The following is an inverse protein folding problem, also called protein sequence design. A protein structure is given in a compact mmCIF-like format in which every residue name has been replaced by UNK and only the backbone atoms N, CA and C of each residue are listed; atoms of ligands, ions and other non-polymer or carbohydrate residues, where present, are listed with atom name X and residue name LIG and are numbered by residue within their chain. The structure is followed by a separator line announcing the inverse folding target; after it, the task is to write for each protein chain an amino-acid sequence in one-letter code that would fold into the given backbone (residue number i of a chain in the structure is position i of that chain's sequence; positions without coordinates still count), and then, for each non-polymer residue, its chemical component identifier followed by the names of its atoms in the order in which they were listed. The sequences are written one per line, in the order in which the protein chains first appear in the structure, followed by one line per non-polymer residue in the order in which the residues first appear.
data_IF_785280187957
#
_entry.id   IF_785280187957
#
_cell.length_a   1.000
_cell.length_b   1.000
_cell.length_c   1.000
_cell.angle_alpha   90.00
_cell.angle_beta   90.00
_cell.angle_gamma   90.00
#
_symmetry.space_group_name_H-M   'P 1'
#
loop_
_entity.id
_entity.type
_entity.pdbx_description
1 polymer ?
#
# COMPACT_ATOMS: atom_id res chain seq x y z
N UNK A 1 -47.29 21.57 -31.15
CA UNK A 1 -47.50 22.99 -31.90
C UNK A 1 -45.87 22.76 -32.33
N UNK A 2 -45.34 22.58 -33.66
CA UNK A 2 -45.36 23.88 -34.87
C UNK A 2 -44.16 23.91 -35.17
N UNK A 3 -43.36 23.54 -36.27
CA UNK A 3 -43.64 23.94 -37.58
C UNK A 3 -41.95 24.26 -37.65
N UNK A 4 -41.22 23.72 -38.64
CA UNK A 4 -41.28 24.21 -39.74
C UNK A 4 -39.71 24.91 -40.58
N UNK A 5 -38.99 25.09 -41.58
CA UNK A 5 -39.16 23.97 -42.10
C UNK A 5 -37.69 24.93 -43.36
N UNK A 6 -37.44 23.77 -44.12
CA UNK A 6 -36.87 23.25 -45.63
C UNK A 6 -36.46 24.73 -46.20
N UNK A 7 -35.88 24.93 -47.24
CA UNK A 7 -35.08 24.36 -48.22
C UNK A 7 -34.21 24.57 -49.24
N UNK A 8 -33.32 23.83 -49.75
CA UNK A 8 -33.35 23.76 -51.67
C UNK A 8 -32.64 24.97 -52.14
N UNK A 9 -31.77 24.53 -53.02
CA UNK A 9 -32.01 24.27 -54.61
C UNK A 9 -30.61 24.72 -55.44
N UNK A 10 -30.36 23.46 -55.61
CA UNK A 10 -29.95 23.49 -57.03
C UNK A 10 -29.30 24.34 -57.88
N UNK A 11 -28.67 23.85 -58.39
CA UNK A 11 -28.01 23.41 -60.23
C UNK A 11 -27.16 23.65 -60.77
N UNK A 12 -26.57 23.73 -61.65
CA UNK A 12 -26.64 23.39 -63.20
C UNK A 12 -25.01 23.25 -63.43
N UNK A 13 -24.58 22.21 -63.64
CA UNK A 13 -24.95 22.13 -65.60
C UNK A 13 -23.62 22.86 -66.24
N UNK A 14 -23.40 22.10 -66.86
CA UNK A 14 -22.97 21.53 -68.46
C UNK A 14 -22.33 22.24 -69.16
N UNK A 15 -21.13 22.10 -70.36
CA UNK A 15 -21.55 21.95 -71.60
C UNK A 15 -20.08 21.70 -72.07
N UNK A 16 -19.07 20.43 -72.53
CA UNK A 16 -19.27 20.31 -74.23
C UNK A 16 -17.84 20.63 -74.81
N UNK A 17 -17.17 19.90 -75.22
CA UNK A 17 -16.98 18.83 -76.11
C UNK A 17 -16.51 19.70 -77.46
N UNK A 18 -15.16 19.16 -77.77
CA UNK A 18 -14.83 19.19 -79.21
C UNK A 18 -13.75 20.17 -79.52
N UNK A 19 -12.47 19.87 -79.88
CA UNK A 19 -12.24 19.35 -81.20
C UNK A 19 -10.50 19.47 -81.51
N UNK A 20 -9.97 18.41 -81.79
CA UNK A 20 -9.63 17.61 -83.10
C UNK A 20 -8.23 17.93 -83.52
N UNK A 21 -7.05 16.96 -83.39
CA UNK A 21 -6.33 16.41 -84.50
C UNK A 21 -5.26 17.35 -85.11
N UNK A 22 -4.20 17.13 -85.40
CA UNK A 22 -3.25 16.78 -86.34
C UNK A 22 -1.71 16.96 -86.05
N UNK A 23 -1.13 15.56 -86.10
CA UNK A 23 -0.37 15.31 -87.02
C UNK A 23 0.81 16.12 -86.41
N UNK A 24 2.09 15.41 -86.08
CA UNK A 24 3.41 15.56 -86.71
C UNK A 24 4.26 14.63 -85.58
N UNK A 25 4.45 13.88 -86.93
CA UNK A 25 5.74 12.37 -86.53
C UNK A 25 6.80 13.21 -86.87
N UNK A 26 8.10 12.40 -86.12
CA UNK A 26 9.17 11.93 -85.42
C UNK A 26 9.80 13.03 -84.60
N UNK A 27 10.56 11.84 -83.56
CA UNK A 27 11.81 11.74 -83.22
C UNK A 27 12.07 10.40 -82.27
N UNK A 28 12.42 9.47 -83.19
CA UNK A 28 12.84 8.34 -82.32
C UNK A 28 14.34 9.04 -81.28
N UNK A 29 14.19 8.74 -79.96
CA UNK A 29 15.47 8.59 -79.68
C UNK A 29 14.95 7.47 -78.70
N UNK A 30 16.88 6.72 -78.44
CA UNK A 30 16.08 5.50 -77.56
C UNK A 30 16.47 6.28 -76.45
N UNK A 31 15.67 5.90 -75.15
CA UNK A 31 15.58 6.85 -73.99
C UNK A 31 16.76 5.21 -73.45
N UNK A 32 17.68 6.22 -72.98
CA UNK A 32 18.93 5.49 -71.86
C UNK A 32 18.39 5.19 -70.77
N UNK A 33 18.44 3.73 -70.73
CA UNK A 33 17.73 3.01 -69.15
C UNK A 33 17.73 3.54 -68.05
N UNK A 34 16.92 4.56 -67.66
CA UNK A 34 16.61 4.98 -66.32
C UNK A 34 16.38 3.54 -65.44
N UNK A 35 17.43 3.18 -64.61
CA UNK A 35 17.22 2.52 -63.53
C UNK A 35 16.14 3.05 -63.07
N UNK A 36 15.40 1.49 -62.74
CA UNK A 36 14.12 1.77 -61.56
C UNK A 36 14.87 2.39 -60.16
N UNK A 37 14.03 2.72 -59.50
CA UNK A 37 14.25 2.95 -58.20
C UNK A 37 14.58 2.03 -57.17
N UNK A 38 15.78 1.43 -57.06
CA UNK A 38 15.98 0.51 -56.35
C UNK A 38 15.49 0.83 -54.88
N UNK A 39 14.45 -0.35 -54.41
CA UNK A 39 13.29 0.23 -53.54
C UNK A 39 14.62 0.37 -52.23
N UNK A 40 14.12 1.42 -51.97
CA UNK A 40 15.32 1.63 -50.40
C UNK A 40 14.76 0.49 -49.55
N UNK A 41 15.15 -0.38 -49.27
CA UNK A 41 14.97 -1.44 -48.46
C UNK A 41 14.32 -0.64 -46.75
N UNK A 42 13.19 -0.45 -46.52
CA UNK A 42 12.84 0.49 -45.19
C UNK A 42 13.97 -0.04 -44.38
N UNK A 43 14.75 0.16 -43.56
CA UNK A 43 15.37 -0.29 -42.55
C UNK A 43 14.44 -0.16 -41.36
N UNK A 44 14.74 -1.65 -41.30
CA UNK A 44 13.89 -2.24 -40.15
C UNK A 44 13.95 -2.01 -38.79
N UNK A 45 13.76 -1.69 -37.83
CA UNK A 45 13.80 -1.24 -36.47
C UNK A 45 15.02 -2.24 -35.71
N UNK A 46 15.65 -1.20 -35.17
CA UNK A 46 17.16 -2.48 -34.54
C UNK A 46 17.10 -1.33 -33.02
N UNK A 47 17.58 -2.60 -31.85
CA UNK A 47 17.84 -1.92 -30.98
C UNK A 47 19.35 -2.66 -30.49
N UNK A 48 19.33 -2.07 -29.25
CA UNK A 48 20.99 -2.63 -28.93
C UNK A 48 20.92 -3.80 -28.31
N UNK A 49 21.86 -4.51 -27.85
CA UNK A 49 21.64 -5.42 -26.61
C UNK A 49 22.23 -4.57 -25.62
N UNK A 50 21.93 -4.37 -24.15
CA UNK A 50 22.59 -3.58 -22.89
C UNK A 50 22.33 -4.64 -21.76
N UNK A 51 23.56 -4.11 -21.31
CA UNK A 51 24.29 -4.72 -19.83
C UNK A 51 22.74 -3.88 -19.18
N UNK A 52 21.84 -4.64 -18.19
CA UNK A 52 21.42 -4.23 -16.84
C UNK A 52 21.01 -5.24 -15.98
N UNK A 53 20.16 -4.35 -14.81
CA UNK A 53 19.51 -6.14 -14.04
C UNK A 53 18.33 -5.95 -14.27
N UNK A 54 17.84 -7.11 -14.27
CA UNK A 54 16.72 -7.92 -14.01
C UNK A 54 15.76 -8.62 -13.69
N UNK A 55 14.69 -7.88 -12.91
CA UNK A 55 14.09 -8.01 -11.23
C UNK A 55 12.58 -9.05 -12.28
N UNK A 56 12.33 -10.13 -11.63
CA UNK A 56 11.00 -10.42 -11.91
C UNK A 56 9.71 -9.98 -10.50
N UNK A 57 9.09 -9.49 -11.19
CA UNK A 57 8.25 -8.35 -10.44
C UNK A 57 7.00 -9.05 -10.57
N UNK A 58 6.67 -9.77 -9.22
CA UNK A 58 5.02 -10.40 -9.53
C UNK A 58 3.94 -8.93 -8.53
N UNK A 59 2.89 -8.67 -9.68
CA UNK A 59 2.01 -7.80 -8.97
C UNK A 59 0.89 -8.97 -8.36
N UNK A 60 0.55 -8.40 -7.33
CA UNK A 60 -0.46 -8.82 -6.80
C UNK A 60 -1.47 -7.90 -6.47
N UNK A 61 -3.00 -7.78 -6.24
CA UNK A 61 -3.93 -7.19 -5.84
C UNK A 61 -3.83 -7.44 -4.28
N UNK A 62 -3.83 -5.47 -3.79
CA UNK A 62 -4.01 -5.56 -2.50
C UNK A 62 -5.23 -4.47 -2.32
N UNK A 63 -5.20 -4.23 -1.01
CA UNK A 63 -6.71 -3.32 -0.64
C UNK A 63 -5.57 -2.64 0.46
N UNK A 64 -5.79 -1.49 0.83
CA UNK A 64 -5.48 0.02 1.01
C UNK A 64 -6.69 0.31 2.28
N UNK A 65 -6.20 0.23 3.53
CA UNK A 65 -6.93 0.02 4.59
C UNK A 65 -6.27 0.64 5.76
N UNK A 66 -6.40 0.50 6.73
CA UNK A 66 -6.00 1.07 8.53
C UNK A 66 -5.49 -0.27 8.79
N UNK A 67 -5.24 -1.71 8.47
CA UNK A 67 -4.71 -2.36 9.00
C UNK A 67 -6.00 -3.19 10.12
N UNK A 68 -5.32 -4.38 10.43
CA UNK A 68 -6.76 -5.38 10.67
C UNK A 68 -7.18 -4.92 12.14
N UNK A 69 -7.86 -4.80 12.03
CA UNK A 69 -9.49 -4.45 13.17
C UNK A 69 -8.92 -4.82 14.62
N UNK A 70 -8.40 -4.35 15.87
CA UNK A 70 -8.44 -4.62 16.85
C UNK A 70 -9.68 -4.69 17.97
N UNK A 71 -10.44 -5.61 18.80
CA UNK A 71 -11.37 -5.41 19.78
C UNK A 71 -10.84 -4.51 20.63
N UNK A 72 -11.60 -3.89 21.18
CA UNK A 72 -11.76 -3.29 22.75
C UNK A 72 -12.95 -3.92 23.26
N UNK A 73 -13.03 -4.39 24.12
CA UNK A 73 -13.80 -5.12 25.21
C UNK A 73 -13.63 -4.20 26.84
N UNK A 74 -14.40 -3.80 26.87
CA UNK A 74 -14.93 -2.74 28.22
C UNK A 74 -14.61 -3.82 29.00
N UNK A 75 -14.23 -2.90 30.50
CA UNK A 75 -13.97 -3.64 32.03
C UNK A 75 -15.00 -3.43 32.82
N UNK A 76 -15.46 -4.06 33.96
CA UNK A 76 -16.33 -4.18 35.19
C UNK A 76 -17.59 -3.63 34.28
N UNK A 77 -18.89 -3.81 35.40
CA UNK A 77 -19.58 -4.06 34.99
C UNK A 77 -20.58 -2.45 34.45
N UNK A 78 -21.77 -2.20 34.44
CA UNK A 78 -22.42 -0.99 34.05
C UNK A 78 -22.91 -0.86 32.59
N UNK A 79 -23.55 0.23 32.32
CA UNK A 79 -24.22 0.26 30.63
C UNK A 79 -23.52 1.48 30.10
N UNK A 80 -23.32 1.11 28.58
CA UNK A 80 -22.69 1.91 27.66
C UNK A 80 -23.25 2.86 27.26
N UNK A 81 -23.15 4.25 28.01
CA UNK A 81 -23.76 5.38 27.44
C UNK A 81 -23.64 6.79 25.98
N UNK A 82 -22.22 6.29 25.76
CA UNK A 82 -21.95 6.61 24.93
C UNK A 82 -20.87 5.90 24.06
N UNK A 83 -20.92 6.08 22.65
CA UNK A 83 -19.82 5.64 21.87
C UNK A 83 -18.97 6.54 20.72
N UNK A 84 -18.04 6.41 20.55
CA UNK A 84 -17.33 7.84 19.37
C UNK A 84 -17.96 7.02 17.92
N UNK A 85 -18.17 7.61 17.17
CA UNK A 85 -18.64 7.57 15.32
C UNK A 85 -17.21 7.10 15.21
N UNK A 86 -17.52 6.21 13.75
CA UNK A 86 -16.65 5.38 13.04
C UNK A 86 -16.34 6.51 12.28
N UNK A 87 -14.50 6.77 12.27
CA UNK A 87 -13.80 7.20 11.69
C UNK A 87 -12.96 8.58 12.67
N UNK A 88 -13.75 8.42 14.03
CA UNK A 88 -13.23 8.98 14.82
C UNK A 88 -11.72 8.64 15.59
N UNK A 89 -10.41 9.44 15.59
CA UNK A 89 -9.36 9.48 16.05
C UNK A 89 -9.12 9.62 17.36
N UNK A 90 -8.83 9.00 18.65
CA UNK A 90 -8.39 8.97 19.62
C UNK A 90 -7.37 8.80 20.01
N UNK A 91 -6.73 9.74 20.82
CA UNK A 91 -5.11 9.95 20.69
C UNK A 91 -5.52 9.85 22.59
N UNK A 92 -3.80 9.84 23.15
CA UNK A 92 -3.53 9.34 24.60
C UNK A 92 -4.09 10.40 25.00
N UNK A 93 -5.10 10.02 26.28
CA UNK A 93 -6.07 10.92 27.31
C UNK A 93 -7.25 11.13 26.77
N UNK A 94 -7.25 11.13 25.65
CA UNK A 94 -8.73 11.31 24.80
C UNK A 94 -9.84 10.29 25.50
N UNK A 95 -11.25 10.45 25.53
CA UNK A 95 -12.23 9.68 25.91
C UNK A 95 -12.80 8.86 24.45
N UNK A 96 -12.50 7.70 25.04
CA UNK A 96 -12.87 6.46 24.11
C UNK A 96 -14.29 5.79 24.09
N UNK A 97 -14.81 5.67 25.07
CA UNK A 97 -16.28 5.32 25.38
C UNK A 97 -16.87 5.81 26.71
N UNK A 98 -17.79 5.92 27.19
CA UNK A 98 -18.76 5.99 28.11
C UNK A 98 -19.26 4.93 28.90
N UNK A 99 -19.34 4.59 30.19
CA UNK A 99 -20.05 3.64 31.08
C UNK A 99 -21.13 4.36 32.04
N UNK A 100 -22.31 4.11 32.20
CA UNK A 100 -22.39 4.87 33.45
C UNK A 100 -22.50 6.37 33.48
N UNK A 101 -22.46 7.05 32.48
CA UNK A 101 -22.13 8.37 32.03
C UNK A 101 -20.27 9.14 32.68
N UNK A 102 -19.54 8.00 32.85
CA UNK A 102 -17.79 8.63 32.93
C UNK A 102 -17.21 7.94 32.18
N UNK A 103 -16.59 8.92 31.74
CA UNK A 103 -15.34 8.44 30.66
C UNK A 103 -14.74 7.47 30.95
N UNK A 104 -13.89 7.09 29.80
CA UNK A 104 -13.04 5.61 29.82
C UNK A 104 -11.99 6.22 28.83
N UNK A 105 -11.40 6.79 29.39
CA UNK A 105 -9.89 7.40 28.71
C UNK A 105 -8.93 6.38 28.18
N UNK A 106 -8.29 6.85 26.65
CA UNK A 106 -7.32 5.97 26.08
C UNK A 106 -5.94 6.38 27.06
N UNK A 107 -5.27 5.02 27.20
CA UNK A 107 -4.05 5.30 27.56
C UNK A 107 -3.04 4.31 26.37
N UNK A 108 -1.57 5.31 25.99
CA UNK A 108 -0.97 4.28 25.67
C UNK A 108 -0.02 3.37 26.75
N UNK A 109 0.40 1.87 26.05
CA UNK A 109 1.51 1.33 26.75
C UNK A 109 0.94 0.08 26.37
N UNK A 110 2.07 -1.03 26.84
CA UNK A 110 1.81 -2.37 26.65
C UNK A 110 1.45 -3.56 27.50
N UNK A 111 0.88 -2.86 29.01
CA UNK A 111 0.04 -3.69 30.16
C UNK A 111 -1.03 -2.64 30.02
N UNK A 112 -1.83 -3.93 30.04
CA UNK A 112 -3.52 -3.02 30.65
C UNK A 112 -3.19 -3.14 31.95
N UNK A 113 -4.18 -2.12 32.51
CA UNK A 113 -4.76 -2.37 33.82
C UNK A 113 -5.23 -3.62 34.37
N UNK A 114 -4.93 -3.99 35.80
CA UNK A 114 -5.63 -5.13 36.15
C UNK A 114 -6.03 -5.22 37.21
N UNK A 115 -5.86 -3.77 37.91
CA UNK A 115 -5.99 -3.94 39.71
C UNK A 115 -6.02 -2.43 39.90
N UNK A 116 -7.00 -1.87 40.91
CA UNK A 116 -7.18 -0.83 41.21
C UNK A 116 -5.49 -0.65 42.01
N UNK A 117 -5.28 1.37 41.70
CA UNK A 117 -3.52 1.28 42.15
C UNK A 117 -4.44 2.56 43.40
N UNK A 118 -4.02 2.64 44.23
CA UNK A 118 -4.21 3.27 45.52
C UNK A 118 -3.48 3.29 46.29
N UNK A 119 -3.34 4.56 46.93
CA UNK A 119 -1.72 4.34 48.68
C UNK A 119 -2.71 3.37 49.52
N UNK A 120 -1.30 3.11 50.02
CA UNK A 120 -1.80 2.19 51.28
C UNK A 120 -2.13 3.60 52.55
N UNK A 121 -3.30 2.55 53.14
CA UNK A 121 -3.97 3.20 54.27
C UNK A 121 -3.23 3.89 54.94
N UNK A 122 -1.77 3.11 55.51
CA UNK A 122 -1.05 3.98 56.05
C UNK A 122 0.22 4.24 55.31
N UNK A 123 1.23 5.06 55.90
CA UNK A 123 2.36 5.68 55.21
C UNK A 123 3.24 4.49 55.29
N UNK A 124 3.83 3.64 54.14
CA UNK A 124 4.93 2.83 54.64
C UNK A 124 6.12 3.41 55.26
N UNK A 125 6.64 2.43 56.28
CA UNK A 125 7.76 3.16 57.21
C UNK A 125 9.13 3.29 56.18
N UNK A 126 9.19 3.02 54.98
CA UNK A 126 10.58 2.43 54.35
C UNK A 126 9.84 2.48 52.63
N UNK A 127 9.17 3.42 52.41
CA UNK A 127 8.66 3.48 50.72
C UNK A 127 8.32 2.11 49.96
N UNK A 128 7.58 1.62 50.96
CA UNK A 128 7.00 -0.17 50.29
C UNK A 128 5.36 0.41 49.42
N UNK A 129 5.63 0.94 48.36
CA UNK A 129 4.53 1.76 47.40
C UNK A 129 3.95 0.27 46.60
N UNK A 130 2.83 0.46 46.34
CA UNK A 130 2.49 -0.67 44.93
C UNK A 130 3.39 0.04 44.01
N UNK A 131 4.10 -1.24 43.58
CA UNK A 131 4.89 -1.09 42.10
C UNK A 131 4.09 -1.89 41.35
N UNK A 132 4.98 -1.85 39.99
CA UNK A 132 4.34 -2.89 38.83
C UNK A 132 4.76 -2.18 37.53
N UNK A 133 4.56 -2.92 36.58
CA UNK A 133 4.30 -2.52 34.65
C UNK A 133 2.76 -1.42 34.71
N UNK A 134 2.12 -1.83 35.54
CA UNK A 134 0.60 -1.03 35.21
C UNK A 134 0.75 0.21 35.61
N UNK A 135 1.65 0.71 36.75
CA UNK A 135 2.27 1.83 37.74
C UNK A 135 3.12 2.03 36.58
N UNK A 136 3.70 1.54 36.01
CA UNK A 136 4.84 2.50 35.14
C UNK A 136 3.94 2.84 33.70
N UNK A 137 3.34 2.53 33.23
CA UNK A 137 2.30 2.99 32.15
C UNK A 137 1.13 4.00 32.41
N UNK A 138 0.60 3.51 33.73
CA UNK A 138 -0.26 4.70 34.22
C UNK A 138 0.92 6.71 34.34
N UNK A 139 1.80 6.08 35.23
CA UNK A 139 2.88 7.10 35.25
C UNK A 139 3.28 7.58 34.01
N UNK A 140 3.51 6.88 32.84
CA UNK A 140 4.17 7.86 31.94
C UNK A 140 3.34 8.43 30.92
N UNK A 141 2.01 7.72 31.40
CA UNK A 141 0.61 8.62 30.46
C UNK A 141 0.01 9.70 31.06
N UNK A 142 0.08 10.05 32.25
CA UNK A 142 -0.05 10.63 33.18
C UNK A 142 1.12 12.00 33.03
N UNK A 143 2.25 11.95 32.90
CA UNK A 143 3.45 12.21 33.03
C UNK A 143 3.23 13.10 31.09
N UNK A 144 3.17 12.32 29.92
CA UNK A 144 3.09 12.50 28.88
C UNK A 144 1.76 13.95 28.77
N UNK A 145 1.05 13.97 29.45
CA UNK A 145 -0.48 14.70 29.44
C UNK A 145 0.24 15.44 30.37
N UNK A 146 1.24 16.06 31.13
CA UNK A 146 1.62 17.52 32.02
C UNK A 146 1.39 17.21 33.33
N UNK A 147 1.02 16.12 33.79
CA UNK A 147 0.56 16.12 35.00
C UNK A 147 1.80 15.33 35.56
N UNK A 148 2.13 16.34 37.41
CA UNK A 148 3.56 15.66 37.43
C UNK A 148 3.21 14.83 38.35
N UNK A 149 3.89 13.68 38.03
CA UNK A 149 4.18 12.52 38.75
C UNK A 149 5.13 11.97 39.56
N UNK A 150 5.79 13.25 39.85
CA UNK A 150 7.47 12.88 40.95
C UNK A 150 8.19 12.56 39.82
N UNK A 151 8.93 11.49 40.38
CA UNK A 151 10.50 11.08 39.48
C UNK A 151 9.54 9.79 38.71
N UNK A 152 10.57 10.06 37.45
CA UNK A 152 9.71 9.04 36.57
C UNK A 152 10.01 7.46 36.83
N UNK A 153 11.36 7.42 37.00
CA UNK A 153 12.43 6.37 36.88
C UNK A 153 11.66 5.05 38.11
N UNK A 154 10.63 5.52 39.36
CA UNK A 154 10.36 4.73 40.05
C UNK A 154 9.17 4.09 39.49
N UNK A 155 8.60 3.31 39.45
CA UNK A 155 7.83 2.56 39.24
C UNK A 155 6.21 2.22 40.27
N UNK A 156 6.28 2.97 41.26
CA UNK A 156 5.96 2.98 42.40
C UNK A 156 4.54 4.18 42.20
N UNK A 157 3.35 3.49 43.02
CA UNK A 157 2.23 4.76 42.89
C UNK A 157 2.70 5.26 44.67
N UNK A 158 3.31 6.34 44.25
CA UNK A 158 3.43 7.56 45.65
C UNK A 158 2.33 8.62 45.27
N UNK A 159 2.79 9.06 46.71
CA UNK A 159 2.12 10.11 46.87
C UNK A 159 2.15 11.52 45.85
N UNK A 160 2.95 12.03 45.56
CA UNK A 160 3.11 12.25 43.95
C UNK A 160 2.06 11.69 42.46
N UNK A 161 2.01 10.80 42.64
CA UNK A 161 1.27 9.82 41.30
C UNK A 161 -0.33 9.85 41.82
N UNK A 162 -0.59 9.70 42.80
CA UNK A 162 -1.96 9.66 43.09
C UNK A 162 -2.16 10.86 43.49
N UNK A 163 -1.69 12.01 43.72
CA UNK A 163 -2.26 13.42 43.11
C UNK A 163 -2.48 13.55 41.93
N UNK A 164 -1.64 13.22 40.96
CA UNK A 164 -1.70 13.63 39.66
C UNK A 164 -3.04 12.78 39.12
N UNK A 165 -3.19 11.66 39.47
CA UNK A 165 -4.48 11.07 38.98
C UNK A 165 -5.50 11.81 39.86
N UNK A 166 -5.94 12.43 40.76
CA UNK A 166 -6.71 13.47 41.18
C UNK A 166 -6.78 14.12 40.53
N UNK A 167 -6.21 14.97 39.78
CA UNK A 167 -6.14 15.94 39.35
C UNK A 167 -6.86 15.95 37.89
N UNK A 168 -6.08 14.60 36.93
CA UNK A 168 -6.50 13.96 36.23
C UNK A 168 -8.23 13.34 35.99
N UNK A 169 -8.57 12.93 37.32
CA UNK A 169 -10.00 12.62 37.64
C UNK A 169 -10.81 13.70 37.65
N UNK A 170 -10.03 14.58 37.94
CA UNK A 170 -11.05 16.13 38.43
C UNK A 170 -10.90 16.76 36.46
N UNK A 171 -10.09 16.72 35.87
CA UNK A 171 -9.92 17.31 34.24
C UNK A 171 -11.09 16.93 33.05
N UNK A 172 -10.94 14.91 33.55
CA UNK A 172 -11.57 14.54 33.01
C UNK A 172 -13.64 14.07 33.25
N UNK A 173 -13.74 14.56 34.07
CA UNK A 173 -14.98 14.81 34.74
C UNK A 173 -15.20 13.36 36.15
N UNK A 174 -14.01 12.49 35.98
CA UNK A 174 -14.00 11.66 37.38
C UNK A 174 -14.29 12.09 38.66
N UNK A 175 -14.62 11.68 39.87
CA UNK A 175 -14.41 11.40 40.91
C UNK A 175 -13.14 11.97 41.68
N UNK A 176 -12.63 13.22 41.91
CA UNK A 176 -11.32 12.87 42.19
C UNK A 176 -11.01 12.12 43.47
N UNK A 177 -10.42 10.99 43.98
CA UNK A 177 -10.15 10.04 44.78
C UNK A 177 -8.81 10.05 45.19
N UNK A 178 -8.32 10.30 43.86
CA UNK A 178 -6.40 10.00 43.62
C UNK A 178 -6.02 8.19 43.57
N UNK A 179 -7.12 7.43 43.68
CA UNK A 179 -7.12 6.04 43.83
C UNK A 179 -7.75 5.42 42.20
N UNK A 180 -6.80 5.07 41.72
CA UNK A 180 -7.08 4.91 39.69
C UNK A 180 -7.81 3.86 39.79
N UNK A 181 -9.31 3.36 39.21
CA UNK A 181 -9.66 2.37 38.70
C UNK A 181 -9.59 1.73 37.62
N UNK A 182 -9.17 0.55 37.52
CA UNK A 182 -8.76 -0.39 36.22
C UNK A 182 -9.65 0.13 35.38
N UNK A 183 -11.26 0.32 35.82
CA UNK A 183 -12.32 0.53 34.58
C UNK A 183 -12.26 1.86 33.50
N UNK A 184 -11.53 2.80 34.34
CA UNK A 184 -11.58 4.26 34.13
C UNK A 184 -10.62 4.33 32.82
N UNK A 185 -9.86 3.44 32.41
CA UNK A 185 -8.90 3.76 31.36
C UNK A 185 -8.54 1.98 30.35
N UNK A 186 -8.34 2.33 29.30
CA UNK A 186 -8.27 1.21 27.99
C UNK A 186 -6.77 1.85 27.72
N UNK A 187 -5.73 0.36 27.85
CA UNK A 187 -4.18 0.75 27.04
C UNK A 187 -4.67 -0.20 25.98
N UNK A 188 -3.89 0.41 25.07
CA UNK A 188 -3.68 0.30 23.51
C UNK A 188 -2.48 0.66 23.46
N UNK A 189 -1.31 -0.06 22.43
CA UNK A 189 -0.43 0.54 22.02
C UNK A 189 0.08 1.79 21.60
N UNK A 190 -1.11 2.17 20.61
CA UNK A 190 -1.02 3.26 19.84
C UNK A 190 -2.26 4.09 20.13
N UNK A 191 -1.84 5.50 19.30
CA UNK A 191 -3.38 6.43 18.97
C UNK A 191 -4.38 5.44 17.95
N UNK A 192 -5.37 5.32 18.09
CA UNK A 192 -6.46 4.46 17.50
C UNK A 192 -7.21 5.06 16.46
N UNK A 193 -7.96 4.26 15.30
CA UNK A 193 -9.19 4.79 14.51
C UNK A 193 -10.22 3.68 14.91
N UNK A 194 -11.16 4.41 15.51
CA UNK A 194 -12.12 3.71 15.24
C UNK A 194 -12.56 3.42 14.17
N UNK A 195 -13.19 1.88 13.80
CA UNK A 195 -13.66 1.36 12.83
C UNK A 195 -14.78 1.45 12.73
N UNK A 196 -15.35 0.75 13.79
CA UNK A 196 -17.26 0.78 14.18
C UNK A 196 -17.11 0.23 15.64
N UNK A 197 -18.66 0.66 15.93
CA UNK A 197 -19.23 -0.13 17.13
C UNK A 197 -19.62 -1.42 17.00
N UNK A 198 -18.93 -2.26 18.26
CA UNK A 198 -19.40 -3.49 18.10
C UNK A 198 -20.47 -3.93 19.01
N UNK A 199 -20.46 -2.51 20.19
CA UNK A 199 -21.76 -2.43 20.63
C UNK A 199 -22.95 -1.27 20.61
N UNK A 200 -23.73 -1.38 20.82
CA UNK A 200 -25.25 -0.80 21.09
C UNK A 200 -24.83 0.55 22.48
N UNK A 201 -26.09 1.31 22.27
CA UNK A 201 -26.37 2.42 23.81
C UNK A 201 -26.94 2.03 24.32
N UNK A 202 -26.83 1.32 25.61
CA UNK A 202 -27.67 0.76 26.57
C UNK A 202 -27.47 -1.07 26.82
N UNK A 203 -26.24 -1.51 26.24
CA UNK A 203 -25.67 -2.72 25.88
C UNK A 203 -24.62 -2.42 27.26
N UNK A 204 -24.38 -3.93 27.82
CA UNK A 204 -23.57 -4.15 28.81
C UNK A 204 -22.22 -4.39 28.46
N UNK A 205 -21.63 -3.20 29.71
CA UNK A 205 -20.03 -2.64 29.42
C UNK A 205 -18.51 -3.24 29.24
N UNK A 206 -19.02 -5.19 29.64
CA UNK A 206 -17.83 -5.96 29.90
C UNK A 206 -17.85 -6.86 28.93
N UNK A 207 -18.36 -6.33 27.70
CA UNK A 207 -19.09 -7.23 26.29
C UNK A 207 -17.69 -6.20 25.55
N UNK A 208 -17.37 -6.29 24.27
CA UNK A 208 -16.82 -6.15 22.60
C UNK A 208 -17.63 -5.36 22.44
N UNK A 209 -16.70 -3.78 22.87
CA UNK A 209 -17.72 -2.34 22.45
C UNK A 209 -17.33 -1.57 21.24
N UNK A 210 -15.92 -1.96 21.10
CA UNK A 210 -15.22 -0.99 19.88
C UNK A 210 -14.49 -2.09 18.98
N UNK A 211 -14.18 -1.56 17.59
CA UNK A 211 -13.43 -2.17 16.92
C UNK A 211 -13.10 -1.10 16.23
N UNK A 212 -10.75 -0.84 16.32
CA UNK A 212 -10.07 -0.15 16.31
C UNK A 212 -9.12 -0.69 15.59
N UNK A 213 -8.63 0.51 14.74
CA UNK A 213 -7.05 -0.07 13.84
C UNK A 213 -6.26 1.19 13.85
N UNK A 214 -5.00 1.20 13.22
CA UNK A 214 -3.96 1.94 13.01
C UNK A 214 -4.75 3.21 12.67
N UNK A 215 -3.74 4.40 13.15
CA UNK A 215 -4.58 5.67 12.02
C UNK A 215 -3.62 5.78 10.62
N UNK A 216 -2.15 5.00 10.72
CA UNK A 216 -1.79 5.24 9.83
C UNK A 216 -2.46 4.38 8.35
N UNK A 217 -2.32 4.40 7.16
CA UNK A 217 -2.71 3.63 5.82
C UNK A 217 -1.90 2.43 6.20
N UNK A 218 -2.13 1.37 5.51
CA UNK A 218 -1.02 0.04 5.19
C UNK A 218 -2.17 -0.80 4.22
N UNK A 219 -1.34 -0.98 3.58
CA UNK A 219 -1.60 -2.15 2.10
C UNK A 219 -1.83 -3.80 2.89
N UNK A 220 -3.09 -4.07 2.58
CA UNK A 220 -3.17 -6.01 2.98
C UNK A 220 -2.92 -6.29 1.59
N UNK A 221 -2.56 -7.46 1.47
CA UNK A 221 -2.15 -8.52 0.50
C UNK A 221 -2.61 -9.82 0.84
N UNK A 222 -2.97 -10.73 0.25
CA UNK A 222 -3.28 -11.99 0.04
C UNK A 222 -2.63 -12.43 -0.64
N UNK A 223 -2.00 -13.53 0.43
CA UNK A 223 -0.88 -14.61 -0.47
C UNK A 223 -1.55 -15.56 -0.39
N UNK A 224 -0.87 -16.62 -1.40
CA UNK A 224 -1.31 -18.15 -1.43
C UNK A 224 0.23 -18.61 -0.15
N UNK A 225 0.05 -19.35 0.26
CA UNK A 225 1.09 -20.33 1.26
C UNK A 225 2.38 -20.31 0.66
N UNK A 226 2.96 -20.30 -0.27
CA UNK A 226 4.18 -20.42 -1.10
C UNK A 226 4.63 -19.20 -0.97
N UNK A 227 3.69 -17.98 -1.58
CA UNK A 227 4.06 -16.58 -1.55
C UNK A 227 4.41 -15.67 -0.30
N UNK A 228 3.70 -16.27 1.13
CA UNK A 228 3.83 -15.67 1.88
C UNK A 228 4.90 -16.36 2.87
N UNK A 229 5.98 -17.82 2.47
CA UNK A 229 6.81 -18.16 2.77
C UNK A 229 8.03 -17.26 2.02
N UNK A 230 8.12 -16.81 0.59
CA UNK A 230 8.74 -16.57 0.24
C UNK A 230 9.34 -14.47 0.31
N UNK A 231 8.13 -14.62 1.06
CA UNK A 231 8.22 -12.26 1.22
C UNK A 231 8.19 -12.71 2.62
N UNK A 232 9.35 -12.31 3.62
CA UNK A 232 9.53 -12.50 5.16
C UNK A 232 9.19 -10.70 5.22
N UNK A 233 9.03 -10.82 6.77
CA UNK A 233 9.27 -9.32 7.27
C UNK A 233 10.19 -8.33 7.11
N UNK A 234 9.81 -7.11 6.41
CA UNK A 234 10.96 -6.79 6.10
C UNK A 234 11.11 -6.57 4.81
N UNK A 235 10.89 -7.67 3.88
CA UNK A 235 10.82 -7.74 2.54
C UNK A 235 10.22 -6.34 1.30
N UNK A 236 11.46 -5.63 0.91
CA UNK A 236 10.63 -4.51 0.25
C UNK A 236 10.14 -4.53 -0.77
N UNK A 237 8.89 -3.99 -1.19
CA UNK A 237 7.80 -3.81 -2.23
C UNK A 237 7.34 -2.50 -2.55
N UNK A 238 6.97 -2.59 -3.85
CA UNK A 238 6.50 -1.46 -4.68
C UNK A 238 4.85 -1.60 -4.79
N UNK A 239 4.71 -0.31 -4.20
CA UNK A 239 2.86 0.10 -3.84
C UNK A 239 2.46 0.89 -5.25
N UNK A 240 1.64 0.50 -5.96
CA UNK A 240 1.21 1.14 -7.49
C UNK A 240 -0.52 1.54 -6.90
N UNK A 241 -0.72 2.46 -6.93
CA UNK A 241 -1.87 3.45 -6.26
C UNK A 241 -2.49 3.47 -7.85
N UNK A 242 -3.99 3.33 -7.42
CA UNK A 242 -5.10 3.76 -8.91
C UNK A 242 -4.63 4.82 -9.84
N UNK A 243 -4.09 5.53 -9.59
CA UNK A 243 -3.24 7.06 -10.28
C UNK A 243 -1.87 6.52 -10.79
N UNK A 244 -1.53 5.53 -10.82
CA UNK A 244 0.00 5.17 -11.60
C UNK A 244 1.01 5.50 -10.40
N UNK A 245 0.89 6.05 -9.42
CA UNK A 245 1.77 6.60 -8.79
C UNK A 245 2.05 5.22 -7.91
N UNK A 246 3.66 5.23 -8.02
CA UNK A 246 4.60 3.86 -7.39
C UNK A 246 5.01 4.30 -5.86
N UNK A 247 4.67 3.98 -4.78
CA UNK A 247 4.81 4.05 -3.61
C UNK A 247 6.10 2.99 -2.68
N UNK A 248 6.82 3.04 -2.39
CA UNK A 248 7.84 1.88 -1.91
C UNK A 248 7.51 1.53 -0.62
N UNK A 249 7.08 0.52 -0.03
CA UNK A 249 6.88 -0.12 0.96
C UNK A 249 7.86 -1.12 1.55
N UNK A 250 7.65 -1.73 2.82
CA UNK A 250 8.11 -2.74 3.11
C UNK A 250 6.72 -3.98 3.92
N UNK A 251 7.02 -5.09 3.58
CA UNK A 251 6.12 -5.52 4.53
C UNK A 251 6.12 -6.07 6.48
N UNK A 252 5.59 -5.69 6.57
CA UNK A 252 5.38 -5.10 8.46
C UNK A 252 5.05 -6.53 9.15
N UNK A 253 3.89 -6.71 8.07
CA UNK A 253 4.02 -8.48 9.11
C UNK A 253 2.82 -9.24 8.12
N UNK A 254 2.82 -10.65 8.24
CA UNK A 254 2.86 -11.63 7.99
C UNK A 254 2.04 -12.32 8.68
N UNK A 255 0.56 -12.64 8.65
CA UNK A 255 -0.06 -13.59 9.39
C UNK A 255 -1.02 -14.53 8.66
N UNK A 256 -1.80 -15.68 9.63
CA UNK A 256 -2.67 -16.10 9.01
C UNK A 256 -4.19 -15.85 9.49
N UNK A 257 -5.37 -15.35 8.40
CA UNK A 257 -6.36 -14.55 8.38
C UNK A 257 -6.96 -15.97 8.19
N UNK A 258 -8.53 -15.85 8.82
CA UNK A 258 -9.27 -17.13 8.38
C UNK A 258 -10.52 -16.36 7.39
N UNK A 259 -10.76 -17.03 5.89
CA UNK A 259 -11.60 -16.76 5.25
C UNK A 259 -12.75 -16.16 5.40
N UNK A 260 -14.06 -15.99 5.16
CA UNK A 260 -15.31 -16.11 5.05
C UNK A 260 -15.97 -17.39 4.43
N UNK A 261 -15.38 -18.18 3.76
CA UNK A 261 -15.31 -19.29 3.54
C UNK A 261 -14.83 -21.02 4.63
N UNK A 262 -13.93 -19.95 5.56
CA UNK A 262 -13.47 -20.99 6.71
C UNK A 262 -12.30 -21.38 5.70
N UNK A 263 -11.64 -21.12 5.01
CA UNK A 263 -10.05 -21.36 4.42
C UNK A 263 -9.00 -20.43 5.32
N UNK A 264 -8.04 -21.08 5.21
CA UNK A 264 -6.89 -20.25 5.93
C UNK A 264 -5.61 -19.23 4.85
N UNK A 265 -5.89 -18.19 4.78
CA UNK A 265 -5.58 -17.05 3.97
C UNK A 265 -4.01 -16.60 4.47
N UNK A 266 -2.81 -16.47 4.21
CA UNK A 266 -1.98 -15.73 4.40
C UNK A 266 -2.12 -14.19 3.68
N UNK A 267 -2.18 -13.08 4.89
CA UNK A 267 -1.95 -12.03 4.73
C UNK A 267 -0.72 -11.05 4.92
N UNK A 268 -0.09 -10.60 4.21
CA UNK A 268 0.85 -9.62 4.31
C UNK A 268 -0.08 -8.13 4.90
N UNK A 269 0.81 -7.26 5.27
CA UNK A 269 0.49 -5.98 5.44
C UNK A 269 1.71 -5.05 5.36
N UNK A 270 1.75 -4.30 4.34
CA UNK A 270 2.75 -2.95 4.12
C UNK A 270 2.26 -1.96 4.40
N UNK A 271 3.44 -1.61 5.21
CA UNK A 271 4.11 0.07 5.24
C UNK A 271 4.68 0.73 4.11
N UNK A 272 4.02 1.80 4.38
CA UNK A 272 5.13 2.65 3.10
C UNK A 272 6.36 3.18 3.69
N UNK A 273 7.38 3.11 3.62
CA UNK A 273 8.82 3.87 4.09
C UNK A 273 8.72 5.28 4.53
N UNK A 274 7.94 5.76 3.75
CA UNK A 274 7.66 7.34 4.08
C UNK A 274 6.28 7.52 5.11
N UNK A 275 6.29 8.01 5.78
CA UNK A 275 4.68 8.08 6.78
C UNK A 275 4.19 9.09 6.32
N UNK A 276 2.78 8.86 5.81
CA UNK A 276 1.58 9.44 4.76
C UNK A 276 1.84 9.45 3.42
N UNK A 277 2.86 8.46 3.03
CA UNK A 277 2.69 8.18 1.63
C UNK A 277 1.26 7.92 1.01
N UNK A 278 0.70 7.06 1.63
CA UNK A 278 -0.64 6.56 1.50
C UNK A 278 -1.74 7.70 1.78
N UNK A 279 -1.82 8.45 2.12
CA UNK A 279 -2.54 9.22 3.11
C UNK A 279 -3.67 9.65 1.88
N UNK A 280 -3.18 10.22 0.03
CA UNK A 280 -3.65 10.82 -0.90
C UNK A 280 -3.75 9.77 -1.63
N UNK A 281 -4.27 8.65 -1.38
CA UNK A 281 -4.69 7.39 -2.26
C UNK A 281 -6.22 7.89 -2.18
N UNK A 282 -6.89 8.08 -2.96
CA UNK A 282 -8.32 8.08 -3.58
C UNK A 282 -9.03 6.65 -4.14
N UNK A 283 -8.69 6.30 -3.85
CA UNK A 283 -8.81 4.28 -3.88
C UNK A 283 -8.08 3.03 -3.23
N UNK A 284 -8.92 2.46 -2.68
CA UNK A 284 -8.61 1.64 -1.57
C UNK A 284 -7.94 0.35 -2.70
N UNK A 285 -8.42 0.48 -3.78
CA UNK A 285 -7.34 -0.54 -4.71
C UNK A 285 -6.45 -0.43 -4.92
N UNK A 286 -5.17 -1.25 -4.84
CA UNK A 286 -4.26 -0.96 -5.28
C UNK A 286 -3.16 -2.50 -6.06
N UNK A 287 -2.22 -1.97 -6.55
CA UNK A 287 -1.38 -3.30 -6.68
C UNK A 287 -0.14 -3.39 -6.15
N UNK A 288 0.43 -4.39 -5.93
CA UNK A 288 1.89 -4.34 -5.09
C UNK A 288 2.67 -5.23 -6.03
N UNK A 289 3.87 -4.82 -6.36
CA UNK A 289 4.93 -5.34 -6.87
C UNK A 289 6.03 -5.88 -5.83
N UNK A 290 5.75 -7.38 -5.86
CA UNK A 290 7.06 -7.92 -5.06
C UNK A 290 7.88 -8.61 -5.78
N UNK A 291 9.28 -7.77 -5.64
CA UNK A 291 10.81 -8.17 -6.19
C UNK A 291 10.65 -9.93 -6.07
N UNK A 292 11.07 -10.50 -7.10
CA UNK A 292 11.53 -11.88 -7.38
C UNK A 292 13.24 -11.93 -6.98
N UNK A 293 13.44 -13.12 -8.13
CA UNK A 293 14.60 -13.11 -8.53
C UNK A 293 15.05 -11.88 -9.19
N UNK A 294 16.26 -11.32 -8.93
CA UNK A 294 17.29 -10.27 -9.73
C UNK A 294 18.31 -10.87 -9.87
N UNK A 295 18.47 -10.69 -11.36
CA UNK A 295 20.02 -11.08 -12.32
C UNK A 295 20.20 -9.90 -12.67
N UNK A 296 21.59 -9.59 -11.92
CA UNK A 296 22.52 -8.78 -11.77
C UNK A 296 23.36 -8.52 -13.09
N UNK A 297 23.73 -7.39 -13.71
CA UNK A 297 24.49 -7.27 -14.90
C UNK A 297 24.52 -8.25 -16.18
N UNK A 298 23.22 -8.75 -16.33
CA UNK A 298 23.00 -8.92 -17.36
C UNK A 298 22.72 -8.49 -18.76
N UNK A 299 22.78 -9.52 -19.82
CA UNK A 299 22.74 -8.94 -21.65
C UNK A 299 21.05 -8.66 -21.26
N UNK A 300 20.37 -8.19 -21.96
CA UNK A 300 19.12 -8.11 -22.46
C UNK A 300 18.36 -7.10 -23.59
N UNK A 301 18.01 -7.75 -23.92
CA UNK A 301 16.88 -7.05 -25.00
C UNK A 301 15.41 -6.98 -24.95
N UNK A 302 14.77 -6.16 -25.91
CA UNK A 302 13.47 -6.30 -25.87
C UNK A 302 12.41 -7.67 -26.33
N UNK A 303 11.89 -8.50 -25.65
CA UNK A 303 10.91 -9.36 -25.82
C UNK A 303 10.71 -9.37 -27.78
N UNK A 304 10.41 -8.48 -28.10
CA UNK A 304 10.41 -8.15 -29.58
C UNK A 304 11.44 -8.61 -30.46
N UNK A 305 12.64 -8.59 -30.22
CA UNK A 305 13.64 -8.97 -30.41
C UNK A 305 14.27 -9.81 -30.83
N UNK A 306 13.61 -10.93 -30.81
CA UNK A 306 13.81 -12.75 -30.01
C UNK A 306 13.01 -13.20 -30.89
N UNK A 307 13.61 -14.12 -31.73
CA UNK A 307 13.04 -15.43 -32.84
C UNK A 307 13.24 -16.66 -32.41
N UNK A 308 12.22 -16.89 -32.67
CA UNK A 308 12.13 -18.41 -32.63
C UNK A 308 12.88 -19.35 -33.87
N UNK A 309 13.65 -20.09 -33.38
CA UNK A 309 14.85 -20.84 -34.71
C UNK A 309 13.75 -22.30 -35.02
N UNK A 310 14.24 -22.09 -36.22
CA UNK A 310 13.40 -23.47 -37.06
C UNK A 310 14.83 -24.72 -36.27
N UNK A 311 14.00 -25.47 -35.70
CA UNK A 311 14.85 -26.54 -34.94
C UNK A 311 14.75 -26.37 -33.57
N UNK A 312 14.56 -25.73 -32.84
CA UNK A 312 14.27 -25.20 -31.36
C UNK A 312 15.27 -23.96 -31.06
N UNK A 313 14.84 -23.41 -29.49
CA UNK A 313 15.30 -22.55 -29.13
C UNK A 313 14.90 -21.02 -29.73
N UNK A 314 16.02 -19.81 -29.86
CA UNK A 314 16.01 -18.52 -29.60
C UNK A 314 17.00 -18.04 -30.51
N UNK A 315 17.34 -17.11 -31.14
CA UNK A 315 18.07 -15.93 -31.84
C UNK A 315 17.75 -14.90 -32.36
N UNK A 316 18.76 -13.70 -32.15
CA UNK A 316 19.22 -12.83 -32.70
C UNK A 316 19.19 -12.43 -33.92
N UNK A 317 18.35 -11.36 -34.72
CA UNK A 317 18.89 -11.29 -35.92
C UNK A 317 19.61 -9.59 -36.20
N UNK A 318 20.70 -9.93 -36.53
CA UNK A 318 21.47 -8.68 -36.80
C UNK A 318 21.17 -8.13 -38.25
N UNK A 319 21.43 -6.63 -38.55
CA UNK A 319 21.24 -5.78 -38.96
C UNK A 319 21.44 -6.66 -41.12
N UNK A 320 21.94 -7.01 -40.69
CA UNK A 320 22.91 -7.79 -42.46
C UNK A 320 21.90 -9.46 -42.39
N UNK A 321 20.72 -9.69 -41.30
CA UNK A 321 20.47 -10.78 -41.70
C UNK A 321 20.60 -12.05 -40.48
N UNK A 322 22.35 -11.59 -40.37
CA UNK A 322 22.39 -13.03 -39.97
C UNK A 322 21.71 -13.47 -38.60
N UNK A 323 21.81 -14.97 -37.89
CA UNK A 323 20.78 -14.99 -36.88
C UNK A 323 22.24 -16.16 -36.21
N UNK A 324 21.89 -15.03 -34.95
CA UNK A 324 23.19 -15.50 -33.59
C UNK A 324 21.85 -16.67 -32.62
N UNK A 325 22.55 -17.37 -32.37
CA UNK A 325 21.59 -18.52 -31.30
C UNK A 325 21.95 -17.92 -29.85
N UNK A 326 20.97 -17.88 -29.14
CA UNK A 326 21.16 -16.79 -27.84
C UNK A 326 20.26 -18.47 -26.72
N UNK A 327 20.98 -18.03 -25.63
CA UNK A 327 20.15 -18.82 -24.67
C UNK A 327 19.05 -17.75 -24.02
N UNK A 328 18.10 -17.89 -23.52
CA UNK A 328 17.43 -17.32 -22.61
C UNK A 328 17.40 -17.51 -20.91
N UNK A 329 17.21 -16.30 -20.65
CA UNK A 329 17.41 -16.79 -18.86
C UNK A 329 16.02 -15.88 -18.22
N UNK A 330 16.24 -15.32 -17.36
CA UNK A 330 15.31 -14.27 -16.89
C UNK A 330 14.24 -13.32 -17.75
N UNK A 331 12.70 -13.57 -18.22
CA UNK A 331 12.37 -12.43 -18.44
C UNK A 331 11.28 -11.78 -17.08
N UNK A 332 11.77 -10.22 -17.65
CA UNK A 332 10.94 -9.43 -16.77
C UNK A 332 10.95 -7.79 -17.42
N UNK A 333 9.86 -7.36 -17.61
CA UNK A 333 9.94 -5.71 -17.64
C UNK A 333 9.70 -5.75 -19.25
N UNK A 334 8.86 -6.48 -19.76
CA UNK A 334 9.32 -6.51 -21.30
C UNK A 334 10.62 -6.69 -22.21
N UNK A 335 11.93 -6.91 -21.42
CA UNK A 335 13.11 -7.65 -21.57
C UNK A 335 13.06 -8.90 -21.09
N UNK A 336 14.48 -9.35 -22.05
CA UNK A 336 14.59 -10.75 -21.87
C UNK A 336 16.28 -10.74 -22.05
N UNK A 337 16.59 -11.40 -20.84
CA UNK A 337 17.83 -12.02 -20.42
C UNK A 337 18.45 -13.15 -21.91
N UNK A 338 19.74 -12.56 -22.09
CA UNK A 338 20.18 -13.54 -23.59
C UNK A 338 21.47 -13.25 -23.30
N UNK A 339 22.38 -15.44 -23.64
CA UNK A 339 23.62 -15.47 -23.38
C UNK A 339 23.92 -16.31 -24.60
N UNK A 340 25.47 -15.87 -25.15
CA UNK A 340 25.78 -16.52 -26.41
C UNK A 340 27.23 -16.02 -26.51
N UNK A 341 27.69 -17.11 -27.12
CA UNK A 341 28.80 -16.58 -27.49
C UNK A 341 29.26 -15.32 -28.41
N UNK A 342 28.64 -15.18 -28.96
CA UNK A 342 28.32 -14.20 -29.76
C UNK A 342 27.40 -12.93 -29.56
N UNK A 343 27.08 -12.73 -28.76
CA UNK A 343 26.23 -11.64 -28.02
C UNK A 343 27.10 -10.77 -26.91
N UNK A 344 27.35 -9.39 -27.54
CA UNK A 344 27.74 -8.62 -26.47
C UNK A 344 27.43 -7.52 -26.02
N UNK A 345 27.66 -7.07 -25.11
CA UNK A 345 27.02 -5.16 -24.97
C UNK A 345 27.25 -4.45 -26.05
N UNK A 346 26.49 -3.82 -26.07
CA UNK A 346 26.46 -2.40 -27.16
C UNK A 346 25.65 -3.15 -29.06
N UNK A 347 25.70 -4.95 -28.85
CA UNK A 347 25.22 -5.52 -30.13
C UNK A 347 23.86 -4.88 -30.57
N UNK A 348 24.02 -4.01 -31.80
CA UNK A 348 22.82 -4.06 -32.29
C UNK A 348 22.07 -5.36 -33.54
N UNK A 349 20.77 -5.26 -32.94
CA UNK A 349 20.17 -6.38 -33.27
C UNK A 349 18.44 -6.01 -33.65
N UNK A 350 18.15 -6.50 -35.02
CA UNK A 350 17.06 -6.30 -35.58
C UNK A 350 15.41 -6.58 -34.43
N UNK A 351 14.97 -5.18 -33.81
CA UNK A 351 13.30 -5.52 -33.33
C UNK A 351 12.50 -5.65 -34.39
N UNK A 352 11.44 -6.97 -33.90
CA UNK A 352 10.53 -7.07 -34.78
C UNK A 352 9.17 -6.21 -34.27
N UNK A 353 8.40 -5.10 -34.74
CA UNK A 353 7.21 -4.85 -34.79
C UNK A 353 6.12 -5.85 -34.12
#
# INVERSE_FOLDING_TARGET
MSRRRTALVTTGAVVAAAALATAGLLWFRPASGEAAPTASATARPTVTVERTDLTDEQLVPGTLGFGAPQTVTGRGGGTVTALPEPGTVVRRGEELYRVDDRPVTLFLGDTPFFRTLKMPEQPPKSGDYTTGNDVAVLKANLAALGYDVGTREDPAYTPALAWAVKQWQDDVGLKPTGDFDPASAVVLPTTVRVESAAAALGDPADAALLKVTSTARTVSVRLDGVQGAAYPVGSRVRVMLADGTAVPGSIASVGAEESDDGSQEVVAVIEAEKKGAFDDATSDAVRVAFSGTTHEDVLAVPVSALLALVGGGYGLELPDGTLVRVRTGLFAGGLVEVSGDDVSDGLTVVDAP
#
